data_IF_716016506762
#
_entry.id   IF_716016506762
#
_cell.length_a   1.000
_cell.length_b   1.000
_cell.length_c   1.000
_cell.angle_alpha   90.00
_cell.angle_beta   90.00
_cell.angle_gamma   90.00
#
_symmetry.space_group_name_H-M   'P 1'
#
loop_
_entity.id
_entity.type
_entity.pdbx_description
1 polymer ?
#
# COMPACT_ATOMS: atom_id res chain seq x y z
N UNK A 1 -3.92 56.28 49.32
CA UNK A 1 -4.61 54.72 49.26
C UNK A 1 -4.64 54.43 48.06
N UNK A 2 -3.56 55.66 46.73
CA UNK A 2 -3.73 55.40 45.57
C UNK A 2 -2.33 53.92 45.30
N UNK A 3 -1.77 53.84 46.00
CA UNK A 3 -0.48 52.95 46.13
C UNK A 3 -0.87 51.60 46.61
N UNK A 4 -1.87 51.26 47.16
CA UNK A 4 -2.38 49.72 47.75
C UNK A 4 -3.36 49.61 46.44
N UNK A 5 -4.04 49.96 45.24
CA UNK A 5 -4.39 49.69 44.32
C UNK A 5 -4.17 49.29 43.45
N UNK A 6 -2.52 49.95 42.99
CA UNK A 6 -1.70 49.60 42.05
C UNK A 6 -0.96 48.42 41.84
N UNK A 7 -0.68 48.25 43.16
CA UNK A 7 -0.01 46.78 44.12
C UNK A 7 -1.11 45.26 43.77
N UNK A 8 -2.17 45.84 44.00
CA UNK A 8 -3.22 44.70 43.54
C UNK A 8 -3.64 44.33 42.46
N UNK A 9 -3.89 45.30 41.43
CA UNK A 9 -3.71 45.85 40.21
C UNK A 9 -2.36 44.93 39.12
N UNK A 10 -1.56 45.16 39.58
CA UNK A 10 -0.18 44.43 38.93
C UNK A 10 -0.09 43.28 39.63
N UNK A 11 -0.60 42.48 40.95
CA UNK A 11 -0.74 41.23 41.30
C UNK A 11 -1.76 40.44 40.67
N UNK A 12 -2.59 40.84 40.32
CA UNK A 12 -3.88 40.67 39.21
C UNK A 12 -3.68 40.31 37.75
N UNK A 13 -3.13 40.77 37.28
CA UNK A 13 -2.72 40.75 35.64
C UNK A 13 -1.37 39.86 35.34
N UNK A 14 -0.40 40.22 36.88
CA UNK A 14 0.15 38.92 36.85
C UNK A 14 -0.10 37.10 37.03
N UNK A 15 -0.84 36.83 37.61
CA UNK A 15 -1.98 35.84 37.79
C UNK A 15 -2.84 35.33 36.93
N UNK A 16 -3.37 36.44 35.87
CA UNK A 16 -3.70 36.15 34.96
C UNK A 16 -3.39 35.27 33.51
N UNK A 17 -2.30 36.32 33.51
CA UNK A 17 -1.21 35.91 32.51
C UNK A 17 -0.16 34.30 33.20
N UNK A 18 0.18 34.14 34.31
CA UNK A 18 0.72 32.44 34.36
C UNK A 18 -0.47 31.73 34.52
N UNK A 19 -1.69 31.84 35.03
CA UNK A 19 -2.94 31.26 34.48
C UNK A 19 -3.12 30.93 33.13
N UNK A 20 -3.02 31.63 32.17
CA UNK A 20 -3.11 31.29 30.39
C UNK A 20 -2.03 30.78 30.48
N UNK A 21 -0.90 30.79 30.42
CA UNK A 21 0.45 30.40 30.21
C UNK A 21 0.80 28.97 30.75
N UNK A 22 0.30 28.35 31.83
CA UNK A 22 -0.56 27.06 32.39
C UNK A 22 -1.56 26.40 31.99
N UNK A 23 -2.50 26.88 31.57
CA UNK A 23 -3.62 26.19 30.66
C UNK A 23 -3.36 25.99 29.03
N UNK A 24 -2.41 26.92 28.92
CA UNK A 24 -1.65 26.65 26.93
C UNK A 24 -0.83 25.64 27.49
N UNK A 25 0.58 25.37 28.56
CA UNK A 25 1.16 24.42 28.37
C UNK A 25 0.33 22.86 29.02
N UNK A 26 -0.76 23.13 29.57
CA UNK A 26 -1.65 21.70 29.86
C UNK A 26 -2.51 21.23 28.95
N UNK A 27 -2.87 22.06 28.36
CA UNK A 27 -3.18 21.63 26.96
C UNK A 27 -2.22 21.12 25.56
N UNK A 28 -0.91 21.85 25.61
CA UNK A 28 -0.06 20.84 24.82
C UNK A 28 0.68 19.77 25.19
N UNK A 29 0.90 19.39 26.55
CA UNK A 29 0.98 18.30 27.57
C UNK A 29 -0.51 17.61 27.46
N UNK A 30 -1.72 18.07 27.17
CA UNK A 30 -2.83 16.95 26.61
C UNK A 30 -2.41 16.14 25.44
N UNK A 31 -2.68 17.36 24.44
CA UNK A 31 -2.61 17.20 23.28
C UNK A 31 -0.87 15.95 23.07
N UNK A 32 0.22 16.10 23.20
CA UNK A 32 1.34 14.94 23.09
C UNK A 32 0.75 13.77 24.36
N UNK A 33 0.72 13.60 25.54
CA UNK A 33 -0.19 12.53 25.73
C UNK A 33 -1.48 12.11 25.12
N UNK A 34 -1.96 12.39 24.11
CA UNK A 34 -3.13 11.72 23.85
C UNK A 34 -2.56 11.22 21.85
N UNK A 35 -1.29 11.63 21.33
CA UNK A 35 -0.48 11.44 20.53
C UNK A 35 0.23 10.16 21.00
N UNK A 36 0.71 10.32 21.97
CA UNK A 36 1.45 8.98 22.42
C UNK A 36 0.84 7.56 23.18
N UNK A 37 -0.48 7.97 23.37
CA UNK A 37 -1.42 6.74 23.73
C UNK A 37 -1.35 5.51 22.79
N UNK A 38 -1.24 4.55 23.37
CA UNK A 38 -1.04 2.68 21.94
C UNK A 38 -2.42 2.91 22.06
N UNK A 39 -2.41 2.23 20.28
CA UNK A 39 -3.44 1.73 19.68
C UNK A 39 -4.42 0.77 20.70
N UNK A 40 -5.60 0.56 21.17
CA UNK A 40 -5.82 -0.59 21.61
C UNK A 40 -6.43 -1.69 20.69
N UNK A 41 -6.00 -2.53 20.35
CA UNK A 41 -6.02 -3.45 19.20
C UNK A 41 -7.72 -3.94 19.47
N UNK A 42 -8.42 -4.47 18.64
CA UNK A 42 -9.65 -4.73 18.78
C UNK A 42 -9.78 -6.24 19.28
N UNK A 43 -10.28 -6.76 20.63
CA UNK A 43 -10.65 -7.92 20.51
C UNK A 43 -11.20 -8.83 19.69
N UNK A 44 -10.60 -9.98 18.87
CA UNK A 44 -11.18 -10.89 17.68
C UNK A 44 -12.71 -11.17 17.72
N UNK A 45 -13.51 -10.67 18.61
CA UNK A 45 -15.07 -11.52 18.14
C UNK A 45 -16.05 -10.53 18.41
N UNK A 46 -16.60 -10.48 16.91
CA UNK A 46 -17.69 -10.32 16.39
C UNK A 46 -17.81 -9.50 15.75
N UNK A 47 -17.54 -9.40 14.21
CA UNK A 47 -17.34 -8.32 13.19
C UNK A 47 -18.64 -8.91 12.09
N UNK A 48 -19.54 -8.05 11.88
CA UNK A 48 -20.44 -8.07 10.91
C UNK A 48 -19.64 -8.71 9.47
N UNK A 49 -20.83 -9.21 8.67
CA UNK A 49 -21.26 -9.32 7.60
C UNK A 49 -19.69 -8.46 6.36
N UNK A 50 -19.42 -9.91 5.83
CA UNK A 50 -18.42 -9.97 4.42
C UNK A 50 -18.67 -8.86 3.29
N UNK A 51 -17.85 -8.26 3.07
CA UNK A 51 -17.45 -7.77 1.57
C UNK A 51 -16.63 -8.36 0.70
N UNK A 52 -16.53 -8.96 -0.07
CA UNK A 52 -15.17 -10.18 -0.47
C UNK A 52 -14.63 -9.16 -1.70
N UNK A 53 -13.04 -8.53 -0.13
CA UNK A 53 -11.77 -7.68 -0.97
C UNK A 53 -10.70 -9.01 -0.31
N UNK A 54 -10.50 -9.89 -1.72
CA UNK A 54 -9.96 -10.80 -1.02
C UNK A 54 -7.88 -9.81 -1.44
N UNK A 55 -7.77 -9.74 -0.31
CA UNK A 55 -6.49 -9.09 0.04
C UNK A 55 -5.57 -10.57 1.16
N UNK A 56 -5.09 -11.10 -0.47
CA UNK A 56 -4.00 -12.24 -0.39
C UNK A 56 -2.37 -11.98 0.44
N UNK A 57 -2.88 -12.62 1.71
CA UNK A 57 -1.75 -12.27 2.37
C UNK A 57 -0.79 -13.95 2.44
N UNK A 58 0.69 -13.87 3.15
CA UNK A 58 1.38 -14.92 3.45
C UNK A 58 2.26 -15.85 2.48
N UNK A 59 3.12 -16.14 3.14
CA UNK A 59 4.62 -16.27 2.05
C UNK A 59 5.03 -17.70 2.72
N UNK A 60 4.31 -18.75 2.49
CA UNK A 60 4.96 -20.39 3.12
C UNK A 60 4.94 -20.61 1.61
N UNK A 61 5.86 -22.08 0.74
CA UNK A 61 5.91 -22.63 -0.13
C UNK A 61 4.52 -23.53 -0.15
N UNK A 62 4.28 -22.63 -1.56
CA UNK A 62 3.24 -23.25 -1.68
C UNK A 62 2.59 -24.61 -2.77
N UNK A 63 1.49 -25.35 -2.37
CA UNK A 63 1.37 -26.39 -2.79
C UNK A 63 1.00 -25.81 -4.05
N UNK A 64 1.33 -27.09 -4.98
CA UNK A 64 0.89 -26.79 -6.85
C UNK A 64 -0.21 -26.17 -6.91
N UNK A 65 -1.74 -26.83 -6.54
CA UNK A 65 -2.92 -26.49 -6.07
C UNK A 65 -3.23 -24.85 -5.64
N UNK A 66 -2.43 -24.54 -4.86
CA UNK A 66 -2.78 -23.11 -4.37
C UNK A 66 -1.88 -22.32 -5.04
N UNK A 67 -1.00 -22.28 -6.23
CA UNK A 67 -0.45 -22.25 -6.99
C UNK A 67 -1.47 -21.81 -8.46
N UNK A 68 -1.69 -22.63 -8.53
CA UNK A 68 -2.96 -22.61 -9.73
C UNK A 68 -4.58 -22.11 -8.86
N UNK A 69 -4.86 -21.70 -8.02
CA UNK A 69 -5.52 -21.27 -7.43
C UNK A 69 -5.53 -19.55 -7.69
N UNK A 70 -4.14 -19.52 -6.94
CA UNK A 70 -3.99 -18.44 -7.15
C UNK A 70 -3.60 -17.57 -9.04
N UNK A 71 -3.29 -18.35 -9.68
CA UNK A 71 -3.39 -17.98 -11.39
C UNK A 71 -4.73 -17.49 -11.81
N UNK A 72 -5.83 -18.80 -11.37
CA UNK A 72 -7.14 -18.61 -11.96
C UNK A 72 -7.94 -17.21 -11.13
N UNK A 73 -7.59 -17.12 -9.89
CA UNK A 73 -8.15 -16.16 -9.37
C UNK A 73 -7.80 -14.36 -9.56
N UNK A 74 -6.02 -14.43 -10.23
CA UNK A 74 -5.45 -12.96 -10.84
C UNK A 74 -6.19 -13.25 -11.88
N UNK A 75 -6.33 -14.26 -13.12
CA UNK A 75 -6.91 -14.19 -14.24
C UNK A 75 -8.84 -13.33 -14.40
N UNK A 76 -9.35 -13.90 -13.58
CA UNK A 76 -10.70 -13.30 -12.89
C UNK A 76 -10.97 -12.14 -12.61
N UNK A 77 -9.68 -11.74 -11.77
CA UNK A 77 -9.78 -10.50 -11.18
C UNK A 77 -9.75 -9.58 -12.81
N UNK A 78 -8.77 -9.64 -13.03
CA UNK A 78 -8.37 -8.56 -14.60
C UNK A 78 -9.22 -8.54 -15.28
N UNK A 79 -9.36 -9.94 -15.65
CA UNK A 79 -10.84 -10.44 -16.70
C UNK A 79 -11.97 -8.98 -16.50
N UNK A 80 -12.25 -9.20 -14.79
CA UNK A 80 -13.63 -8.35 -14.48
C UNK A 80 -13.52 -7.08 -14.29
N UNK A 81 -12.04 -6.75 -14.23
CA UNK A 81 -11.58 -5.14 -13.79
C UNK A 81 -12.20 -4.89 -12.22
N UNK A 82 -11.63 -6.04 -11.62
CA UNK A 82 -11.87 -5.90 -10.14
C UNK A 82 -10.12 -6.43 -9.50
N UNK A 83 -9.69 -6.30 -9.72
CA UNK A 83 -7.98 -5.80 -9.35
C UNK A 83 -7.91 -4.89 -8.86
N UNK A 84 -7.49 -4.91 -7.24
CA UNK A 84 -7.55 -3.24 -6.79
C UNK A 84 -6.14 -3.26 -6.60
N UNK A 85 -5.44 -2.10 -7.27
CA UNK A 85 -4.05 -1.51 -6.50
C UNK A 85 -4.15 -0.94 -4.77
N UNK A 86 -3.19 -2.19 -4.42
CA UNK A 86 -3.53 -1.83 -2.60
C UNK A 86 -2.61 -0.48 -2.13
N UNK A 87 -2.01 0.49 -3.44
CA UNK A 87 -1.56 1.71 -3.20
C UNK A 87 -2.76 2.97 -2.76
N UNK A 88 -3.22 2.73 -4.10
CA UNK A 88 -4.27 3.93 -4.08
C UNK A 88 -5.83 3.31 -4.40
N UNK A 89 -5.91 2.31 -3.48
CA UNK A 89 -6.92 1.47 -3.49
C UNK A 89 -8.39 1.49 -4.50
N UNK A 90 -8.27 2.01 -5.78
CA UNK A 90 -8.48 2.14 -7.03
C UNK A 90 -8.55 0.61 -7.88
N UNK A 91 -9.44 0.52 -8.76
CA UNK A 91 -9.27 -0.41 -9.78
C UNK A 91 -8.25 -0.80 -10.77
N UNK A 92 -7.70 -1.93 -11.07
CA UNK A 92 -6.77 -1.92 -12.33
C UNK A 92 -7.65 -2.45 -13.51
N UNK A 93 -7.26 -1.25 -14.45
CA UNK A 93 -8.02 -2.22 -15.54
C UNK A 93 -7.52 -2.52 -16.70
N UNK A 94 -7.96 -2.58 -17.82
CA UNK A 94 -6.78 -2.98 -19.34
C UNK A 94 -5.97 -1.76 -20.02
N UNK A 95 -6.74 -0.45 -19.41
CA UNK A 95 -5.91 0.39 -19.46
C UNK A 95 -4.84 0.83 -18.89
N UNK A 96 -4.62 0.11 -17.92
CA UNK A 96 -3.83 0.83 -16.93
C UNK A 96 -2.16 0.37 -17.49
N UNK A 97 -1.06 0.83 -17.02
CA UNK A 97 -0.12 0.38 -16.90
C UNK A 97 0.38 0.18 -15.85
N UNK A 98 0.71 -1.02 -15.54
CA UNK A 98 1.00 -2.23 -14.19
C UNK A 98 2.26 -2.52 -13.95
N UNK A 99 2.32 -2.94 -13.03
CA UNK A 99 3.82 -3.92 -12.12
C UNK A 99 3.76 -4.89 -11.45
N UNK A 100 3.86 -5.89 -11.61
CA UNK A 100 3.35 -7.66 -10.38
C UNK A 100 4.94 -7.85 -9.88
N UNK A 101 4.55 -8.05 -8.53
CA UNK A 101 5.84 -8.55 -7.85
C UNK A 101 6.49 -10.17 -8.37
N UNK A 102 7.61 -9.66 -8.62
CA UNK A 102 8.26 -11.29 -8.73
C UNK A 102 8.04 -12.17 -7.37
N UNK A 103 7.81 -11.08 -6.75
CA UNK A 103 7.80 -12.89 -5.34
C UNK A 103 6.38 -12.88 -4.95
N UNK A 104 5.40 -12.57 -5.32
CA UNK A 104 3.66 -11.95 -4.53
C UNK A 104 2.54 -12.22 -5.44
N UNK A 105 3.52 -11.83 -6.45
CA UNK A 105 2.28 -11.47 -7.94
C UNK A 105 1.12 -10.75 -7.69
N UNK A 106 1.48 -9.82 -6.49
CA UNK A 106 0.73 -9.14 -6.60
C UNK A 106 0.92 -7.58 -7.95
N UNK A 107 -0.51 -7.19 -8.23
CA UNK A 107 0.00 -6.07 -9.36
C UNK A 107 -1.10 -4.71 -8.55
N UNK A 108 -0.04 -3.74 -8.92
CA UNK A 108 -0.19 -2.45 -8.49
C UNK A 108 -0.28 -1.65 -10.12
N UNK A 109 -1.17 -0.84 -10.14
CA UNK A 109 -0.47 0.64 -11.43
C UNK A 109 0.98 1.17 -11.40
N UNK A 110 1.45 1.16 -12.51
CA UNK A 110 2.80 1.60 -12.76
C UNK A 110 3.72 2.62 -11.92
N UNK A 111 2.74 3.56 -12.00
CA UNK A 111 2.85 4.50 -11.02
C UNK A 111 2.92 5.20 -9.92
N UNK A 112 1.76 4.39 -9.19
CA UNK A 112 1.95 4.26 -7.71
C UNK A 112 2.83 3.57 -7.33
N UNK A 113 3.43 2.04 -7.74
CA UNK A 113 4.54 1.19 -7.16
C UNK A 113 5.83 1.94 -7.90
N UNK A 114 5.52 2.65 -8.97
CA UNK A 114 7.06 3.74 -9.36
C UNK A 114 7.07 4.90 -8.16
N UNK A 115 6.40 5.34 -7.78
CA UNK A 115 6.13 6.31 -6.26
C UNK A 115 6.57 5.53 -4.83
N UNK A 116 6.21 4.46 -5.17
CA UNK A 116 6.34 4.09 -3.73
C UNK A 116 8.05 3.35 -3.92
N UNK A 117 8.22 2.99 -4.84
CA UNK A 117 9.59 2.68 -4.85
C UNK A 117 11.20 3.70 -4.98
N UNK A 118 10.76 4.92 -5.69
CA UNK A 118 11.69 6.14 -5.28
C UNK A 118 11.24 6.53 -3.40
N UNK A 119 10.34 7.10 -2.84
CA UNK A 119 10.32 7.05 -1.64
C UNK A 119 10.51 6.06 -0.46
N UNK A 120 10.97 5.09 -1.00
CA UNK A 120 11.26 3.56 -0.09
C UNK A 120 13.34 3.27 -0.58
N UNK A 121 13.95 3.79 -1.44
CA UNK A 121 14.77 3.35 -2.07
C UNK A 121 16.17 3.94 -1.10
N UNK A 122 16.48 2.92 -0.95
CA UNK A 122 17.81 2.75 0.18
C UNK A 122 18.75 1.91 -0.82
N UNK A 123 19.68 2.44 -1.29
CA UNK A 123 20.96 2.02 -2.11
C UNK A 123 20.40 1.24 -3.31
N UNK A 124 19.44 1.37 -4.37
CA UNK A 124 18.57 1.08 -4.95
C UNK A 124 18.21 -0.28 -4.80
N UNK A 125 17.59 -0.82 -3.77
CA UNK A 125 16.90 -1.42 -3.39
C UNK A 125 15.47 -0.59 -2.37
N UNK A 126 14.39 -1.19 -2.61
CA UNK A 126 12.96 -1.34 -2.19
C UNK A 126 12.55 -2.57 -1.74
N UNK A 127 11.61 -2.33 -0.44
CA UNK A 127 10.49 -3.74 -0.35
C UNK A 127 8.89 -3.12 -0.99
N UNK A 128 8.49 -4.72 -1.42
CA UNK A 128 7.18 -4.60 -1.92
C UNK A 128 6.22 -4.25 -1.00
N UNK A 129 5.43 -3.38 -1.35
CA UNK A 129 4.41 -3.33 -0.10
C UNK A 129 3.54 -4.07 0.24
N UNK A 130 3.77 -5.38 -0.26
CA UNK A 130 2.56 -6.46 0.35
C UNK A 130 3.14 -7.38 1.02
N UNK A 131 4.69 -8.04 0.02
CA UNK A 131 5.07 -8.97 0.69
C UNK A 131 6.26 -8.64 1.43
N UNK A 132 6.90 -7.21 1.09
CA UNK A 132 7.80 -6.73 2.20
C UNK A 132 9.24 -7.48 1.96
N UNK A 133 9.69 -8.60 0.68
CA UNK A 133 11.00 -8.88 0.08
C UNK A 133 11.01 -7.19 -1.10
N UNK A 134 12.33 -7.75 -0.48
CA UNK A 134 13.11 -6.60 -1.56
C UNK A 134 13.83 -6.81 -2.93
N UNK A 135 13.80 -5.71 -3.26
CA UNK A 135 13.81 -5.33 -4.92
C UNK A 135 14.62 -4.49 -5.25
N UNK A 136 15.48 -5.55 -5.98
CA UNK A 136 16.77 -4.42 -6.75
C UNK A 136 16.05 -3.45 -7.82
N UNK A 137 16.54 -2.16 -7.62
CA UNK A 137 15.78 -1.07 -8.88
C UNK A 137 17.03 -1.48 -10.05
N UNK A 138 18.60 -1.70 -9.44
CA UNK A 138 19.93 -1.23 -10.03
C UNK A 138 19.80 0.17 -10.58
N UNK A 139 19.22 0.67 -9.91
CA UNK A 139 18.92 2.82 -10.90
C UNK A 139 18.16 2.58 -11.88
N UNK A 140 17.67 1.46 -12.68
CA UNK A 140 16.26 1.29 -13.15
C UNK A 140 15.08 1.99 -12.72
N UNK A 141 14.57 2.65 -13.46
CA UNK A 141 12.90 2.93 -13.81
C UNK A 141 12.38 1.28 -14.16
N UNK A 142 11.15 1.53 -12.73
CA UNK A 142 10.10 0.19 -13.18
C UNK A 142 9.65 0.42 -14.83
N UNK A 143 9.58 -0.57 -15.62
CA UNK A 143 9.03 -0.79 -16.82
C UNK A 143 7.53 -1.67 -16.71
N UNK A 144 6.65 -1.04 -17.72
CA UNK A 144 5.45 -1.94 -17.77
C UNK A 144 5.58 -2.79 -18.89
N UNK A 145 5.86 -4.55 -18.45
CA UNK A 145 5.95 -5.50 -18.89
C UNK A 145 4.67 -6.56 -18.79
N UNK A 146 4.80 -7.23 -20.46
CA UNK A 146 3.51 -8.39 -19.87
C UNK A 146 3.82 -9.05 -18.43
N UNK A 147 3.19 -9.72 -18.13
CA UNK A 147 2.83 -10.82 -16.60
C UNK A 147 4.03 -11.62 -17.13
N UNK A 148 4.38 -11.99 -17.85
CA UNK A 148 5.76 -12.74 -18.12
C UNK A 148 6.77 -12.76 -18.24
N UNK A 149 7.17 -10.82 -18.19
CA UNK A 149 8.24 -9.90 -18.85
C UNK A 149 8.59 -9.60 -19.62
N UNK A 150 8.19 -10.52 -21.07
CA UNK A 150 8.44 -10.71 -22.43
C UNK A 150 8.56 -9.56 -23.10
N UNK A 151 7.58 -8.97 -23.18
CA UNK A 151 6.96 -7.85 -23.78
C UNK A 151 6.97 -6.28 -23.15
N UNK A 152 7.17 -5.04 -23.24
CA UNK A 152 7.19 -4.50 -23.04
C UNK A 152 6.01 -3.68 -23.59
N UNK A 153 5.06 -2.74 -22.95
CA UNK A 153 3.74 -2.31 -23.47
C UNK A 153 3.17 -3.32 -24.14
N UNK A 154 2.82 -3.80 -23.55
CA UNK A 154 1.72 -5.58 -24.26
C UNK A 154 0.30 -4.28 -24.69
N UNK A 155 0.17 -4.86 -25.83
CA UNK A 155 -1.38 -4.67 -26.39
C UNK A 155 -2.37 -5.34 -25.64
N UNK A 156 -3.69 -5.00 -25.75
CA UNK A 156 -4.99 -5.44 -25.53
C UNK A 156 -5.49 -6.74 -26.92
N UNK A 157 -5.43 -7.54 -26.12
CA UNK A 157 -5.97 -8.81 -27.11
C UNK A 157 -7.09 -9.42 -26.96
N UNK A 158 -8.14 -8.80 -27.55
CA UNK A 158 -8.93 -10.09 -27.66
C UNK A 158 -8.86 -11.58 -27.53
N UNK A 159 -9.71 -12.41 -26.16
CA UNK A 159 -9.66 -13.30 -25.87
C UNK A 159 -8.27 -13.81 -24.66
N UNK A 160 -7.42 -12.94 -24.79
CA UNK A 160 -6.43 -13.14 -23.74
C UNK A 160 -6.16 -12.00 -22.48
N UNK A 161 -5.84 -12.71 -21.50
CA UNK A 161 -6.28 -11.90 -19.69
C UNK A 161 -5.28 -10.02 -20.39
N UNK A 162 -5.90 -9.69 -19.55
CA UNK A 162 -5.32 -8.13 -19.41
C UNK A 162 -3.79 -8.05 -19.03
N UNK A 163 -3.10 -7.23 -19.92
CA UNK A 163 -1.80 -7.36 -19.70
C UNK A 163 -0.75 -8.35 -19.85
N UNK A 164 -1.36 -9.30 -20.54
CA UNK A 164 -0.72 -10.87 -21.17
C UNK A 164 -0.30 -10.55 -22.46
N UNK A 165 0.73 -10.85 -23.28
CA UNK A 165 1.42 -10.81 -24.62
C UNK A 165 0.52 -11.79 -25.57
N UNK A 166 -0.07 -12.99 -24.98
CA UNK A 166 -0.94 -14.06 -25.36
C UNK A 166 0.47 -15.22 -26.13
N UNK A 167 1.72 -15.11 -26.50
CA UNK A 167 2.77 -15.85 -26.78
C UNK A 167 2.96 -16.79 -25.16
N UNK A 168 3.62 -17.49 -25.76
CA UNK A 168 4.08 -18.98 -24.64
C UNK A 168 4.99 -18.25 -23.89
N UNK A 169 4.46 -19.08 -22.21
CA UNK A 169 5.01 -17.93 -21.30
C UNK A 169 6.66 -18.09 -21.54
N UNK A 170 7.41 -17.21 -21.52
CA UNK A 170 8.81 -16.99 -21.55
C UNK A 170 9.74 -17.97 -19.81
N UNK A 171 8.58 -18.41 -18.89
CA UNK A 171 9.50 -19.38 -17.35
C UNK A 171 9.14 -20.53 -18.22
N UNK A 172 9.02 -20.89 -19.51
CA UNK A 172 8.50 -22.09 -19.56
C UNK A 172 7.74 -23.61 -19.00
N UNK A 173 6.81 -22.39 -18.37
CA UNK A 173 5.90 -23.72 -17.91
C UNK A 173 4.56 -24.31 -18.93
N UNK A 174 4.75 -24.07 -19.96
CA UNK A 174 3.85 -25.05 -21.17
C UNK A 174 2.11 -24.73 -21.11
N UNK A 175 2.61 -23.18 -20.48
CA UNK A 175 1.22 -22.57 -20.74
C UNK A 175 1.58 -21.27 -21.19
N UNK A 176 0.46 -20.58 -22.21
CA UNK A 176 0.35 -19.45 -22.72
C UNK A 176 1.15 -18.40 -21.30
N UNK A 177 1.32 -16.76 -21.57
CA UNK A 177 1.73 -15.57 -21.04
C UNK A 177 0.40 -15.69 -19.49
N UNK A 178 0.56 -15.68 -18.58
CA UNK A 178 -0.48 -15.84 -17.70
C UNK A 178 0.03 -14.80 -16.67
N UNK A 179 -0.83 -14.04 -15.35
CA UNK A 179 -0.41 -13.54 -14.23
C UNK A 179 -0.36 -14.83 -13.45
N UNK A 180 0.49 -14.29 -12.21
CA UNK A 180 0.58 -15.46 -11.35
C UNK A 180 1.67 -16.70 -11.54
N UNK A 181 2.14 -16.85 -10.52
CA UNK A 181 2.76 -18.21 -10.71
C UNK A 181 2.77 -19.41 -11.99
N UNK A 182 3.90 -19.98 -12.00
CA UNK A 182 3.69 -21.11 -13.45
C UNK A 182 2.68 -22.38 -12.65
#
# INVERSE_FOLDING_TARGET
MWSLLLKLGLTAVAGIGLGIVIILQQEAYRRESEYDRPRREPDPENGPSRRNTVRIRRNTPKSQQEEENQRELLETLLNSDSAECVICTDNISYQNKVWSCPHCWNIFHLDCISMWAEMNDSRSIWSCPVCRKDICSNGQTLLYKCMCGRETEPKVIDGVTPHCCGKPCIRDCGKQCHPGPC
#
